data_IF_327134425432
#
_entry.id   IF_327134425432
#
_cell.length_a   1.000
_cell.length_b   1.000
_cell.length_c   1.000
_cell.angle_alpha   90.00
_cell.angle_beta   90.00
_cell.angle_gamma   90.00
#
_symmetry.space_group_name_H-M   'P 1'
#
loop_
_entity.id
_entity.type
_entity.pdbx_description
1 polymer ?
#
# COMPACT_ATOMS: atom_id res chain seq x y z
N UNK A 1 6.82 0.64 -12.90
CA UNK A 1 6.76 1.12 -11.51
C UNK A 1 7.91 1.25 -11.16
N UNK A 2 8.86 1.56 -10.50
CA UNK A 2 9.70 1.39 -9.58
C UNK A 2 9.01 0.98 -8.38
N UNK A 3 9.39 0.20 -7.27
CA UNK A 3 9.11 -0.62 -5.92
C UNK A 3 8.98 0.61 -5.16
N UNK A 4 9.87 1.28 -5.69
CA UNK A 4 9.94 2.61 -4.31
C UNK A 4 9.14 3.21 -4.17
N UNK A 5 8.61 3.93 -5.71
CA UNK A 5 7.27 4.80 -5.93
C UNK A 5 6.07 4.01 -5.18
N UNK A 6 5.67 2.61 -5.77
CA UNK A 6 4.43 2.34 -5.17
C UNK A 6 4.66 2.09 -3.50
N UNK A 7 5.55 2.07 -2.82
CA UNK A 7 5.90 2.34 -1.41
C UNK A 7 5.49 3.48 -0.94
N UNK A 8 5.74 4.68 -1.84
CA UNK A 8 5.67 5.87 -1.53
C UNK A 8 4.14 6.48 -1.54
N UNK A 9 3.84 5.70 -2.85
CA UNK A 9 1.98 5.89 -3.33
C UNK A 9 1.28 5.20 -2.29
N UNK A 10 1.79 3.95 -1.53
CA UNK A 10 1.10 3.62 -0.26
C UNK A 10 1.10 3.89 1.08
N UNK A 11 2.24 4.43 1.20
CA UNK A 11 2.56 5.47 2.13
C UNK A 11 1.50 6.69 2.48
N UNK A 12 1.59 7.51 1.33
CA UNK A 12 1.26 8.45 1.27
C UNK A 12 -0.19 8.63 1.44
N UNK A 13 -1.10 7.24 1.04
CA UNK A 13 -2.58 7.06 1.53
C UNK A 13 -2.59 6.25 2.63
N UNK A 14 -1.56 5.57 3.39
CA UNK A 14 -1.92 5.38 4.00
C UNK A 14 -2.06 6.68 5.82
N UNK A 15 -1.16 7.64 5.08
CA UNK A 15 -0.71 8.47 6.19
C UNK A 15 -2.22 9.44 5.87
N UNK A 16 -2.63 9.44 4.77
CA UNK A 16 -4.34 10.06 4.81
C UNK A 16 -5.35 9.54 5.80
N UNK A 17 -5.01 8.45 5.63
CA UNK A 17 -6.02 7.18 6.55
C UNK A 17 -5.57 7.27 7.83
N UNK A 18 -4.75 8.03 8.19
CA UNK A 18 -4.43 8.10 9.56
C UNK A 18 -3.51 7.40 10.32
N UNK A 19 -2.75 6.76 9.19
CA UNK A 19 -1.67 5.81 9.90
C UNK A 19 -0.34 6.70 9.56
N UNK A 20 0.33 7.13 10.95
CA UNK A 20 1.44 7.71 10.71
C UNK A 20 2.44 7.04 11.47
N UNK A 21 2.31 5.76 12.25
CA UNK A 21 2.83 4.85 13.06
C UNK A 21 3.03 3.34 12.15
N UNK A 22 3.11 3.64 11.05
CA UNK A 22 3.43 2.23 10.43
C UNK A 22 5.33 1.43 10.55
N UNK A 23 5.17 0.24 11.63
CA UNK A 23 6.32 -0.19 12.41
C UNK A 23 7.03 -0.97 10.56
N UNK A 24 5.94 -1.34 10.25
CA UNK A 24 6.46 -2.43 9.41
C UNK A 24 5.42 -2.24 7.85
N UNK A 25 5.76 -2.16 7.05
CA UNK A 25 4.65 -1.73 5.64
C UNK A 25 6.06 -2.90 4.95
N UNK A 26 4.46 -4.18 4.65
CA UNK A 26 4.95 -5.09 3.72
C UNK A 26 4.14 -4.98 3.04
N UNK A 27 4.61 -4.98 1.13
CA UNK A 27 3.68 -4.45 0.05
C UNK A 27 4.26 -5.90 -0.90
N UNK A 28 3.34 -6.40 -1.29
CA UNK A 28 3.00 -7.74 -1.75
C UNK A 28 2.39 -7.31 -3.76
N UNK A 29 3.38 -7.33 -4.34
CA UNK A 29 1.96 -6.65 -6.17
C UNK A 29 1.86 -8.40 -6.61
N UNK A 30 0.76 -9.17 -6.22
CA UNK A 30 0.44 -10.37 -7.26
C UNK A 30 0.06 -9.68 -8.55
N UNK A 31 -0.57 -8.52 -9.11
CA UNK A 31 -0.25 -7.92 -10.50
C UNK A 31 0.80 -6.41 -10.53
N UNK A 32 0.24 -6.37 -11.56
CA UNK A 32 1.26 -4.95 -12.48
C UNK A 32 -0.04 -3.69 -12.14
N UNK A 33 -1.05 -3.71 -11.28
CA UNK A 33 -1.79 -2.57 -11.47
C UNK A 33 -2.26 -2.65 -9.94
N UNK A 34 -2.23 -3.90 -8.75
CA UNK A 34 -2.50 -4.24 -7.76
C UNK A 34 -1.75 -4.44 -6.84
N UNK A 35 -1.59 -3.76 -5.57
CA UNK A 35 -0.61 -4.58 -4.34
C UNK A 35 -1.40 -4.44 -2.93
N UNK A 36 -0.79 -5.88 -2.50
CA UNK A 36 -1.40 -5.96 -1.39
C UNK A 36 -0.36 -5.43 -0.16
N UNK A 37 -1.33 -4.66 0.97
CA UNK A 37 -0.53 -3.80 1.46
C UNK A 37 -1.12 -4.73 3.15
N UNK A 38 0.03 -4.64 4.00
CA UNK A 38 0.21 -5.45 5.09
C UNK A 38 0.85 -4.60 5.75
N UNK A 39 0.63 -4.32 7.01
CA UNK A 39 0.45 -3.62 8.65
C UNK A 39 1.04 -3.71 9.53
N UNK A 40 2.54 -4.26 9.76
CA UNK A 40 3.22 -5.33 10.97
C UNK A 40 2.84 -6.44 11.10
N UNK A 41 2.74 -6.87 9.07
CA UNK A 41 2.06 -8.53 9.44
C UNK A 41 0.95 -8.75 9.60
N UNK A 42 0.14 -7.30 9.43
CA UNK A 42 -1.70 -7.90 9.23
C UNK A 42 -2.32 -7.89 8.08
N UNK A 43 -2.81 -8.06 7.24
CA UNK A 43 -3.37 -7.89 6.14
C UNK A 43 -4.48 -6.51 6.08
N UNK A 44 -3.97 -5.44 5.30
CA UNK A 44 -4.76 -4.14 5.60
C UNK A 44 -5.92 -4.24 4.30
N UNK A 45 -5.19 -4.67 2.93
CA UNK A 45 -6.21 -4.20 1.98
C UNK A 45 -5.25 -4.37 0.62
N UNK A 46 -6.02 -3.76 -0.67
CA UNK A 46 -5.56 -3.77 -1.33
C UNK A 46 -5.06 -2.37 -2.01
N UNK A 47 -4.27 -2.08 -2.55
CA UNK A 47 -3.74 -0.74 -3.23
C UNK A 47 -4.18 -0.97 -4.57
N UNK A 48 -4.93 -0.07 -5.13
CA UNK A 48 -5.23 -0.50 -6.89
C UNK A 48 -3.96 1.04 -6.93
N UNK A 49 -3.11 0.93 -7.83
CA UNK A 49 -2.16 2.04 -8.71
C UNK A 49 -2.82 2.55 -9.82
N UNK A 50 -3.48 2.12 -10.57
CA UNK A 50 -4.56 2.87 -11.61
C UNK A 50 -5.42 3.48 -10.83
N UNK A 51 -6.24 3.48 -9.92
CA UNK A 51 -7.29 4.66 -8.95
C UNK A 51 -6.52 5.17 -7.95
N UNK A 52 -5.42 4.91 -7.85
CA UNK A 52 -4.26 5.49 -6.73
C UNK A 52 -5.18 5.61 -5.19
N UNK A 53 -5.88 4.56 -4.97
CA UNK A 53 -6.44 4.08 -3.75
C UNK A 53 -6.65 2.72 -3.17
N UNK A 54 -6.94 2.77 -1.70
CA UNK A 54 -7.32 1.19 -1.90
C UNK A 54 -8.58 0.74 -2.28
N UNK A 55 -9.05 -0.92 -2.22
CA UNK A 55 -9.54 -1.23 -3.19
C UNK A 55 -10.36 -2.58 -1.82
N UNK A 56 -11.78 -2.58 -1.38
CA UNK A 56 -11.84 -3.64 -0.55
C UNK A 56 -11.44 -5.04 -1.41
#
# INVERSE_FOLDING_TARGET
MSMNKMTAAVTAALEKLGYRRIRELQITCPTQSRANVYLNDEYFGVFDFERNTFVD
#
